data_IF_015439630610
#
_entry.id   IF_015439630610
#
_cell.length_a   1.000
_cell.length_b   1.000
_cell.length_c   1.000
_cell.angle_alpha   90.00
_cell.angle_beta   90.00
_cell.angle_gamma   90.00
#
_symmetry.space_group_name_H-M   'P 1'
#
loop_
_entity.id
_entity.type
_entity.pdbx_description
1 polymer ?
#
# COMPACT_ATOMS: atom_id res chain seq x y z
N UNK A 1 -20.72 -22.93 -20.72
CA UNK A 1 -19.01 -22.57 -20.32
C UNK A 1 -18.81 -21.08 -20.07
N UNK A 2 -19.40 -20.24 -20.67
CA UNK A 2 -18.85 -18.44 -21.20
C UNK A 2 -19.43 -18.05 -20.18
N UNK A 3 -20.83 -18.28 -19.52
CA UNK A 3 -21.70 -17.41 -18.74
C UNK A 3 -20.65 -17.06 -17.48
N UNK A 4 -20.20 -17.97 -16.95
CA UNK A 4 -19.51 -17.62 -15.59
C UNK A 4 -18.20 -17.15 -15.95
N UNK A 5 -17.73 -16.87 -16.96
CA UNK A 5 -16.37 -16.32 -16.99
C UNK A 5 -16.42 -14.79 -17.05
N UNK A 6 -17.59 -14.70 -18.39
CA UNK A 6 -18.33 -13.50 -18.47
C UNK A 6 -18.72 -12.90 -17.74
N UNK A 7 -19.41 -13.58 -16.28
CA UNK A 7 -19.99 -12.87 -15.00
C UNK A 7 -18.86 -12.39 -13.92
N UNK A 8 -17.76 -13.20 -13.87
CA UNK A 8 -16.53 -12.76 -13.45
C UNK A 8 -15.39 -11.89 -14.00
N UNK A 9 -15.73 -11.42 -15.30
CA UNK A 9 -15.15 -10.55 -16.07
C UNK A 9 -16.06 -9.53 -15.78
N UNK A 10 -17.02 -9.55 -15.77
CA UNK A 10 -17.77 -8.54 -15.91
C UNK A 10 -18.38 -7.59 -14.13
N UNK A 11 -18.20 -8.41 -13.08
CA UNK A 11 -18.08 -8.34 -11.90
C UNK A 11 -16.37 -7.41 -11.53
N UNK A 12 -15.46 -7.63 -12.14
CA UNK A 12 -14.11 -6.93 -12.25
C UNK A 12 -14.06 -5.99 -12.90
N UNK A 13 -14.88 -5.65 -13.78
CA UNK A 13 -15.22 -4.67 -14.34
C UNK A 13 -15.78 -3.81 -13.43
N UNK A 14 -16.98 -3.99 -13.31
CA UNK A 14 -17.43 -3.24 -12.50
C UNK A 14 -17.19 -2.56 -11.44
N UNK A 15 -16.17 -3.09 -10.78
CA UNK A 15 -15.10 -2.87 -9.51
C UNK A 15 -14.47 -2.32 -9.70
N UNK A 16 -13.69 -2.26 -11.08
CA UNK A 16 -12.30 -1.03 -11.75
C UNK A 16 -12.99 0.14 -12.26
N UNK A 17 -13.85 0.39 -12.52
CA UNK A 17 -15.25 1.23 -12.92
C UNK A 17 -15.36 1.74 -11.93
N UNK A 18 -15.62 1.42 -10.61
CA UNK A 18 -15.81 2.22 -9.19
C UNK A 18 -14.70 2.61 -8.70
N UNK A 19 -13.70 2.16 -8.49
CA UNK A 19 -12.77 2.65 -8.13
C UNK A 19 -11.44 3.45 -8.80
N UNK A 20 -11.91 3.57 -10.10
CA UNK A 20 -10.68 4.25 -10.67
C UNK A 20 -10.61 5.64 -10.46
N UNK A 21 -11.85 5.94 -10.54
CA UNK A 21 -11.26 7.52 -10.22
C UNK A 21 -10.54 7.94 -8.60
N UNK A 22 -10.93 7.13 -8.05
CA UNK A 22 -10.59 7.82 -6.30
C UNK A 22 -9.44 7.01 -6.17
N UNK A 23 -8.65 5.91 -7.55
CA UNK A 23 -7.65 5.16 -7.83
C UNK A 23 -6.42 6.63 -8.14
N UNK A 24 -6.63 7.54 -9.51
CA UNK A 24 -6.15 8.37 -9.93
C UNK A 24 -6.09 9.34 -9.24
N UNK A 25 -7.24 9.18 -8.06
CA UNK A 25 -6.97 10.45 -7.60
C UNK A 25 -6.27 10.55 -6.67
N UNK A 26 -6.01 9.27 -5.76
CA UNK A 26 -4.96 8.83 -4.86
C UNK A 26 -3.38 9.24 -5.45
N UNK A 27 -3.30 7.91 -6.44
CA UNK A 27 -1.69 8.40 -6.79
C UNK A 27 -1.46 9.78 -7.40
N UNK A 28 -2.70 10.80 -8.01
CA UNK A 28 -2.40 12.01 -7.80
C UNK A 28 -1.70 12.80 -6.49
N UNK A 29 -2.32 12.39 -5.11
CA UNK A 29 -2.43 13.40 -4.27
C UNK A 29 -1.09 13.06 -4.29
N UNK A 30 -1.10 11.15 -4.03
CA UNK A 30 0.41 10.56 -3.68
C UNK A 30 1.87 11.24 -4.46
N UNK A 31 1.69 11.55 -5.63
CA UNK A 31 2.49 11.82 -6.24
C UNK A 31 2.90 13.83 -6.22
N UNK A 32 1.57 14.50 -6.13
CA UNK A 32 2.27 15.62 -5.21
C UNK A 32 3.40 15.62 -3.93
N UNK A 33 2.67 14.95 -3.18
CA UNK A 33 3.05 14.67 -1.83
C UNK A 33 4.50 14.46 -2.15
N UNK A 34 5.23 13.54 -3.30
CA UNK A 34 6.24 12.73 -3.21
C UNK A 34 7.12 14.60 -3.69
N UNK A 35 6.58 14.57 -4.94
CA UNK A 35 7.07 15.74 -5.70
C UNK A 35 7.19 17.18 -4.66
N UNK A 36 7.15 17.19 -3.29
CA UNK A 36 7.29 18.38 -2.46
C UNK A 36 7.63 17.77 -1.63
N UNK A 37 7.70 16.92 -0.58
CA UNK A 37 8.86 16.34 0.24
C UNK A 37 9.86 15.51 -0.12
N UNK A 38 11.57 16.19 0.36
CA UNK A 38 12.66 16.14 -0.05
C UNK A 38 12.73 14.40 0.44
N UNK A 39 13.11 13.45 0.15
CA UNK A 39 14.01 12.61 0.71
C UNK A 39 15.04 12.52 1.15
N UNK A 40 16.07 13.15 1.26
CA UNK A 40 17.13 13.19 1.93
C UNK A 40 17.02 14.17 3.20
N UNK A 41 15.94 14.52 3.87
CA UNK A 41 15.70 15.15 5.46
C UNK A 41 15.53 14.07 5.97
N UNK A 42 15.18 12.51 5.60
CA UNK A 42 14.92 11.66 6.88
C UNK A 42 15.56 10.92 7.34
N UNK A 43 16.81 10.26 6.19
CA UNK A 43 17.92 9.71 7.30
C UNK A 43 18.89 10.45 8.30
N UNK A 44 18.71 11.65 8.32
CA UNK A 44 19.58 12.21 9.60
C UNK A 44 18.17 12.48 10.75
N UNK A 45 16.69 11.93 10.78
CA UNK A 45 15.65 11.99 11.74
C UNK A 45 15.77 10.69 12.60
N UNK A 46 16.22 9.37 11.75
CA UNK A 46 15.85 8.24 12.44
C UNK A 46 16.98 7.17 12.73
N UNK A 47 17.95 8.17 13.23
CA UNK A 47 18.95 7.03 13.36
C UNK A 47 18.73 6.16 14.97
N UNK A 48 18.08 5.96 15.32
CA UNK A 48 17.16 5.37 16.54
C UNK A 48 15.80 4.61 16.54
N UNK A 49 15.29 4.13 17.89
CA UNK A 49 14.21 3.73 18.28
C UNK A 49 13.30 4.27 19.36
N UNK A 50 13.89 5.33 19.40
CA UNK A 50 13.07 6.02 20.25
C UNK A 50 11.83 6.43 19.82
N UNK A 51 10.69 6.25 21.15
CA UNK A 51 9.62 6.58 21.03
C UNK A 51 9.37 7.92 19.79
N UNK A 52 9.70 9.48 20.01
CA UNK A 52 9.52 10.44 19.65
C UNK A 52 10.22 10.00 17.86
N UNK A 53 10.74 8.79 17.49
CA UNK A 53 11.88 8.68 16.36
C UNK A 53 10.82 7.82 15.17
N UNK A 54 10.15 6.68 16.43
CA UNK A 54 9.21 6.01 15.65
C UNK A 54 7.92 7.19 15.19
N UNK A 55 7.35 7.75 16.42
CA UNK A 55 6.29 8.82 15.69
C UNK A 55 6.69 9.73 14.24
N UNK A 56 8.28 10.23 14.69
CA UNK A 56 8.49 11.06 13.05
C UNK A 56 8.41 10.00 12.04
N UNK A 57 8.64 8.54 11.95
CA UNK A 57 8.79 7.74 11.12
C UNK A 57 7.46 7.74 10.05
N UNK A 58 6.28 7.39 11.49
CA UNK A 58 4.89 6.93 10.77
C UNK A 58 4.92 7.91 10.52
N UNK A 59 4.50 9.69 11.32
CA UNK A 59 4.05 10.74 10.46
C UNK A 59 4.86 10.90 8.70
N UNK A 60 6.17 10.58 9.00
CA UNK A 60 7.09 10.28 7.75
C UNK A 60 6.79 9.39 6.62
N UNK A 61 6.28 8.30 7.03
CA UNK A 61 5.85 7.37 5.96
C UNK A 61 4.45 7.93 5.62
N UNK A 62 3.16 8.08 6.78
CA UNK A 62 2.27 8.82 6.12
C UNK A 62 2.29 9.62 5.17
N UNK A 63 2.97 10.77 5.57
CA UNK A 63 3.39 11.87 4.61
C UNK A 63 3.68 11.24 2.64
N UNK A 64 4.58 10.20 2.95
CA UNK A 64 5.20 9.57 1.43
C UNK A 64 4.20 9.18 0.59
N UNK A 65 3.38 8.25 1.31
CA UNK A 65 1.89 7.64 0.55
C UNK A 65 2.38 7.16 -0.68
N UNK A 66 2.84 5.85 -0.11
CA UNK A 66 3.83 4.92 -1.59
C UNK A 66 2.97 3.65 -1.40
N UNK A 67 3.09 2.99 -2.49
CA UNK A 67 2.78 1.77 -2.57
C UNK A 67 3.21 0.61 -1.81
N UNK A 68 2.85 -0.65 -1.60
CA UNK A 68 3.45 -1.78 -0.81
C UNK A 68 5.03 -2.30 -1.07
N UNK A 69 5.02 -2.35 -2.25
CA UNK A 69 6.63 -1.89 -2.89
C UNK A 69 7.58 -1.21 -3.00
N UNK A 70 7.03 0.20 -3.42
CA UNK A 70 7.99 1.29 -3.23
C UNK A 70 8.14 1.70 -1.70
N UNK A 71 7.37 1.22 -0.87
CA UNK A 71 7.20 1.66 0.68
C UNK A 71 8.40 0.74 0.83
N UNK A 72 8.33 -0.61 0.53
CA UNK A 72 9.48 -1.70 1.51
C UNK A 72 11.03 -1.75 0.39
N UNK A 73 10.96 -0.76 -0.57
CA UNK A 73 12.15 -0.60 -1.54
C UNK A 73 12.34 0.93 -0.54
N UNK A 74 11.74 1.60 -0.38
CA UNK A 74 12.36 2.93 0.59
C UNK A 74 12.54 2.49 1.90
N UNK A 75 12.07 1.77 2.44
CA UNK A 75 12.31 0.96 4.01
C UNK A 75 13.49 0.62 4.37
N UNK A 76 14.11 -0.51 2.56
CA UNK A 76 15.48 -0.72 2.76
C UNK A 76 16.66 0.23 2.90
N UNK A 77 16.25 0.97 1.81
CA UNK A 77 16.92 2.52 1.80
C UNK A 77 17.50 3.17 3.03
N UNK A 78 16.11 3.52 3.59
CA UNK A 78 16.05 4.38 4.98
C UNK A 78 17.26 3.26 6.01
N UNK A 79 16.84 1.92 6.01
CA UNK A 79 17.99 1.14 7.13
C UNK A 79 19.28 0.75 6.14
N UNK A 80 19.58 0.95 4.99
CA UNK A 80 20.85 0.84 4.31
C UNK A 80 21.47 2.34 4.77
N UNK A 81 21.09 3.45 4.90
CA UNK A 81 21.26 4.75 5.25
C UNK A 81 21.61 4.91 6.88
N UNK A 82 21.40 3.94 7.96
CA UNK A 82 21.91 3.98 8.63
C UNK A 82 20.56 4.15 9.84
N UNK A 83 19.25 4.48 8.95
CA UNK A 83 17.92 3.80 10.55
C UNK A 83 18.10 3.11 10.70
N UNK A 84 17.14 2.87 11.85
CA UNK A 84 16.88 1.81 13.05
C UNK A 84 16.26 0.87 12.11
N UNK A 85 16.27 -0.41 12.17
CA UNK A 85 15.48 -1.01 11.53
C UNK A 85 13.87 -1.18 11.79
N UNK A 86 13.85 -0.93 13.57
CA UNK A 86 12.38 -0.47 13.61
C UNK A 86 11.99 0.82 13.07
N UNK A 87 12.61 1.98 13.06
CA UNK A 87 12.35 3.25 12.11
C UNK A 87 11.87 2.76 11.29
N UNK A 88 12.76 1.61 10.40
CA UNK A 88 12.31 2.02 8.74
C UNK A 88 11.08 1.16 8.66
N UNK A 89 10.86 -0.11 9.09
CA UNK A 89 9.72 -0.88 9.29
C UNK A 89 8.29 -0.06 9.60
N UNK A 90 8.41 0.79 10.27
CA UNK A 90 7.62 1.74 11.04
C UNK A 90 6.86 2.66 10.05
N UNK A 91 8.27 3.13 9.66
CA UNK A 91 8.10 3.98 7.89
C UNK A 91 7.03 3.18 6.78
N UNK A 92 7.48 2.27 7.29
CA UNK A 92 6.86 1.51 5.43
C UNK A 92 5.65 0.60 6.00
N UNK A 93 4.96 0.57 7.03
CA UNK A 93 3.59 0.18 7.44
C UNK A 93 3.27 1.53 7.37
N UNK A 94 3.35 2.60 8.26
CA UNK A 94 2.59 4.20 8.09
C UNK A 94 2.99 4.58 7.00
N UNK A 95 3.37 4.03 5.81
CA UNK A 95 3.70 4.67 3.88
C UNK A 95 2.27 3.46 3.43
N UNK A 96 1.58 2.81 3.99
CA UNK A 96 0.90 1.80 3.37
C UNK A 96 -0.62 1.89 3.94
N UNK A 97 -0.81 1.69 5.05
CA UNK A 97 -1.47 1.74 5.99
C UNK A 97 -2.44 3.36 6.79
N UNK A 98 -1.81 4.20 6.98
CA UNK A 98 -2.21 5.53 7.06
C UNK A 98 -1.82 6.67 6.04
N UNK A 99 -2.53 6.01 4.88
CA UNK A 99 -2.66 7.19 3.27
C UNK A 99 -3.92 6.87 3.30
N UNK A 100 -3.94 8.28 3.14
CA UNK A 100 -5.17 9.53 2.67
C UNK A 100 -6.05 9.04 1.52
N UNK A 101 -5.69 8.54 0.44
CA UNK A 101 -5.83 7.68 -0.45
C UNK A 101 -7.10 6.37 -0.07
N UNK A 102 -6.34 5.30 0.74
CA UNK A 102 -6.54 4.30 0.89
C UNK A 102 -8.00 4.34 2.09
N UNK A 103 -7.40 5.62 2.82
CA UNK A 103 -9.15 6.35 3.68
C UNK A 103 -10.35 6.64 2.38
N UNK A 104 -10.06 7.37 1.94
CA UNK A 104 -11.37 7.53 0.71
C UNK A 104 -11.75 6.16 0.19
N UNK A 105 -10.94 5.08 -0.59
CA UNK A 105 -11.39 4.49 -0.91
C UNK A 105 -12.41 3.44 0.04
N UNK A 106 -11.94 3.43 1.45
CA UNK A 106 -12.33 2.69 2.27
C UNK A 106 -13.96 3.05 2.41
N UNK A 107 -13.89 4.41 2.50
CA UNK A 107 -14.96 5.19 3.07
C UNK A 107 -16.48 5.20 1.72
N UNK A 108 -15.70 4.84 0.22
CA UNK A 108 -16.56 4.66 -0.62
C UNK A 108 -17.31 3.70 -0.43
N UNK A 109 -16.09 2.77 0.20
CA UNK A 109 -16.83 0.84 -0.82
C UNK A 109 -17.18 0.31 0.32
N UNK A 110 -17.01 0.90 1.53
CA UNK A 110 -17.11 0.11 2.86
C UNK A 110 -17.64 0.56 3.86
N UNK A 111 -17.55 2.09 3.79
CA UNK A 111 -17.93 3.05 4.57
C UNK A 111 -16.90 3.48 5.56
N UNK A 112 -17.37 4.78 6.35
CA UNK A 112 -16.60 5.61 6.77
C UNK A 112 -15.95 4.64 8.64
N UNK A 113 -16.49 3.75 8.96
CA UNK A 113 -16.06 3.03 9.86
C UNK A 113 -15.04 2.30 9.60
N UNK A 114 -14.90 1.74 8.76
CA UNK A 114 -13.99 0.97 7.73
C UNK A 114 -12.51 2.10 7.71
N UNK A 115 -12.74 3.27 7.35
CA UNK A 115 -11.45 3.75 7.23
C UNK A 115 -11.34 4.62 8.59
N UNK A 116 -12.17 5.01 9.85
CA UNK A 116 -11.72 5.11 10.65
C UNK A 116 -11.30 3.98 11.41
N UNK A 117 -11.75 2.70 11.37
CA UNK A 117 -10.63 1.61 12.05
C UNK A 117 -9.40 1.56 11.25
N UNK A 118 -9.25 1.76 10.10
CA UNK A 118 -8.15 1.80 9.42
C UNK A 118 -6.96 3.05 9.45
N UNK A 119 -7.37 4.30 10.44
CA UNK A 119 -6.35 5.34 11.15
C UNK A 119 -6.71 4.98 12.51
N UNK A 120 -7.04 4.01 12.77
CA UNK A 120 -7.22 3.84 14.72
C UNK A 120 -6.49 2.56 14.68
N UNK A 121 -6.47 1.41 14.06
CA UNK A 121 -5.80 0.45 13.74
C UNK A 121 -4.00 0.44 13.44
N UNK A 122 -3.97 1.53 12.38
CA UNK A 122 -2.51 1.79 11.85
C UNK A 122 -1.18 1.85 12.95
N UNK A 123 -1.62 3.38 13.81
CA UNK A 123 -1.18 3.38 14.95
C UNK A 123 -1.05 2.05 15.86
N UNK A 124 -1.80 1.38 16.22
CA UNK A 124 -1.97 0.42 17.02
C UNK A 124 -0.91 -0.67 16.51
N UNK A 125 -0.75 -0.86 15.28
CA UNK A 125 0.08 -2.20 14.71
C UNK A 125 1.63 -1.61 14.70
N UNK A 126 1.41 -0.21 14.75
CA UNK A 126 2.75 0.31 14.48
C UNK A 126 2.98 0.37 16.08
N UNK A 127 2.82 0.43 16.91
CA UNK A 127 2.48 0.11 18.41
C UNK A 127 3.07 -1.26 18.80
N UNK A 128 2.14 -2.09 18.36
CA UNK A 128 2.86 -3.10 19.02
C UNK A 128 3.71 -4.43 17.42
N UNK A 129 4.36 -3.65 16.63
CA UNK A 129 5.56 -4.11 16.03
C UNK A 129 6.43 -3.39 16.39
N UNK A 130 6.69 -2.18 17.09
CA UNK A 130 7.68 -1.38 17.65
C UNK A 130 7.70 -2.43 18.97
N UNK A 131 6.79 -2.69 19.99
CA UNK A 131 7.08 -3.31 21.29
C UNK A 131 7.47 -5.09 20.76
N UNK A 132 7.07 -5.84 19.67
CA UNK A 132 7.54 -7.14 19.15
C UNK A 132 8.89 -6.74 19.04
N UNK A 133 9.21 -5.84 18.13
CA UNK A 133 10.68 -6.20 17.76
C UNK A 133 11.66 -5.77 18.71
N UNK A 134 11.51 -5.15 19.71
CA UNK A 134 12.10 -4.76 20.91
C UNK A 134 12.52 -6.23 21.54
N UNK A 135 11.86 -7.17 21.62
CA UNK A 135 11.88 -8.90 22.19
C UNK A 135 12.47 -9.87 21.39
N UNK A 136 12.02 -9.57 19.62
CA UNK A 136 12.42 -10.75 18.80
C UNK A 136 13.65 -10.29 18.25
N UNK A 137 14.20 -9.16 17.72
CA UNK A 137 15.34 -8.74 17.10
C UNK A 137 16.47 -8.72 18.11
N UNK A 138 17.77 -9.52 17.77
CA UNK A 138 18.80 -9.18 18.32
C UNK A 138 20.07 -8.47 17.42
N UNK A 139 20.88 -8.16 18.19
CA UNK A 139 21.85 -7.65 17.45
C UNK A 139 22.49 -8.29 15.80
N UNK A 140 22.47 -9.29 16.45
CA UNK A 140 22.77 -10.07 15.78
C UNK A 140 22.65 -10.01 14.08
N UNK A 141 20.78 -10.65 14.77
CA UNK A 141 20.36 -10.79 13.37
C UNK A 141 20.10 -9.09 12.27
N UNK A 142 20.12 -7.89 13.15
CA UNK A 142 20.59 -6.64 12.70
C UNK A 142 21.28 -6.64 11.74
N UNK A 143 22.31 -6.89 12.56
CA UNK A 143 23.93 -6.79 11.95
C UNK A 143 23.79 -7.91 10.23
N UNK A 144 23.44 -9.26 10.85
CA UNK A 144 23.15 -10.33 9.39
C UNK A 144 22.28 -9.81 8.29
N UNK A 145 21.29 -8.76 9.31
CA UNK A 145 20.09 -8.47 7.82
C UNK A 145 20.75 -6.86 6.77
N UNK A 146 22.13 -6.02 7.99
CA UNK A 146 22.61 -4.74 7.43
C UNK A 146 23.63 -5.61 6.29
N UNK A 147 24.42 -6.26 6.37
CA UNK A 147 25.35 -7.23 5.64
C UNK A 147 24.77 -7.81 4.74
N UNK A 148 23.67 -8.07 4.68
CA UNK A 148 22.77 -8.77 3.34
C UNK A 148 22.11 -7.38 2.83
N UNK A 149 21.95 -6.34 3.10
CA UNK A 149 21.49 -5.20 2.61
C UNK A 149 22.52 -4.77 1.46
N UNK A 150 24.22 -4.66 2.35
CA UNK A 150 25.07 -3.88 1.71
C UNK A 150 25.64 -4.26 0.32
N UNK A 151 24.69 -6.01 0.07
CA UNK A 151 25.46 -6.50 -1.30
C UNK A 151 24.79 -6.28 -2.44
N UNK A 152 24.47 -5.01 -2.48
CA UNK A 152 23.94 -4.09 -3.76
C UNK A 152 23.33 -4.94 -4.75
N UNK A 153 22.30 -5.75 -3.92
CA UNK A 153 21.18 -6.68 -4.96
C UNK A 153 19.70 -5.96 -5.33
N UNK A 154 20.28 -5.50 -6.97
CA UNK A 154 19.07 -4.66 -6.68
C UNK A 154 17.60 -5.37 -6.59
N UNK A 155 16.95 -4.70 -6.18
CA UNK A 155 15.24 -5.45 -6.13
C UNK A 155 14.30 -4.29 -7.27
N UNK A 156 13.56 -5.23 -7.55
CA UNK A 156 12.26 -4.49 -8.39
C UNK A 156 11.99 -3.16 -7.62
N UNK A 157 12.00 -2.12 -8.62
CA UNK A 157 11.61 -0.66 -7.81
C UNK A 157 12.74 -0.16 -7.08
N UNK A 158 14.00 -0.54 -7.13
CA UNK A 158 15.27 0.24 -6.53
C UNK A 158 15.56 1.52 -7.51
N UNK A 159 15.66 1.43 -8.35
CA UNK A 159 15.88 2.66 -9.54
C UNK A 159 14.88 4.18 -9.33
N UNK A 160 13.40 3.95 -9.02
CA UNK A 160 12.64 4.67 -8.71
C UNK A 160 12.52 5.24 -7.20
N UNK A 161 12.85 4.18 -6.64
CA UNK A 161 13.37 4.64 -5.15
C UNK A 161 14.56 5.23 -4.52
N UNK A 162 15.53 5.60 -5.66
CA UNK A 162 16.99 6.06 -6.13
C UNK A 162 16.73 7.51 -6.71
N UNK A 163 15.84 7.69 -7.42
CA UNK A 163 15.49 8.71 -8.09
C UNK A 163 15.21 9.82 -7.23
N UNK A 164 15.38 11.18 -6.27
CA UNK A 164 14.88 11.97 -6.04
C UNK A 164 14.37 13.04 -7.22
N UNK A 165 13.05 13.01 -7.28
CA UNK A 165 12.46 13.78 -8.47
C UNK A 165 11.87 14.75 -7.37
N UNK A 166 12.27 14.93 -6.07
CA UNK A 166 11.13 16.51 -5.65
C UNK A 166 12.32 17.63 -6.08
N UNK A 167 11.58 18.88 -5.91
CA UNK A 167 11.20 19.78 -6.68
C UNK A 167 12.18 20.45 -6.43
N UNK A 168 13.49 21.03 -6.17
CA UNK A 168 14.47 21.71 -6.08
C UNK A 168 14.28 22.78 -6.27
N UNK A 169 13.68 24.07 -5.35
CA UNK A 169 13.45 25.66 -5.45
C UNK A 169 13.17 26.95 -4.25
N UNK A 170 13.83 27.81 -4.30
CA UNK A 170 13.29 28.52 -2.68
C UNK A 170 12.25 28.69 -3.19
N UNK A 171 10.62 29.65 -2.39
CA UNK A 171 9.60 30.16 -2.46
C UNK A 171 8.16 28.94 -2.22
N UNK A 172 7.41 29.53 -1.92
CA UNK A 172 6.37 28.67 -1.11
C UNK A 172 5.73 26.99 -2.13
N UNK A 173 5.66 26.55 -1.37
CA UNK A 173 4.69 25.42 -1.62
C UNK A 173 3.57 25.11 -3.02
N UNK A 174 2.93 26.09 -2.96
CA UNK A 174 2.11 26.18 -4.32
C UNK A 174 3.15 26.89 -5.38
N UNK A 175 3.70 27.68 -5.28
CA UNK A 175 4.94 27.96 -6.19
C UNK A 175 5.48 27.05 -6.94
N UNK A 176 6.20 26.49 -6.34
CA UNK A 176 6.85 24.90 -6.43
C UNK A 176 5.77 24.15 -7.09
N UNK A 177 4.68 23.85 -6.54
CA UNK A 177 3.76 23.00 -7.17
C UNK A 177 3.08 23.06 -8.96
N UNK A 178 3.22 24.46 -8.91
CA UNK A 178 2.76 24.85 -10.35
C UNK A 178 3.42 25.60 -10.82
N UNK A 179 4.73 25.15 -10.95
CA UNK A 179 6.14 25.45 -11.54
C UNK A 179 6.24 24.12 -12.61
N UNK A 180 6.60 24.60 -13.84
CA UNK A 180 7.26 23.59 -14.91
C UNK A 180 7.94 22.31 -14.83
N UNK A 181 8.76 22.60 -13.67
CA UNK A 181 9.18 21.37 -13.13
C UNK A 181 8.55 20.77 -11.83
N UNK A 182 7.86 21.30 -11.47
CA UNK A 182 7.05 20.65 -10.40
C UNK A 182 6.04 20.19 -10.71
N UNK A 183 5.00 20.33 -12.15
CA UNK A 183 3.73 19.54 -13.03
C UNK A 183 4.79 18.30 -13.55
N UNK A 184 5.87 18.42 -14.12
CA UNK A 184 7.08 17.68 -14.78
C UNK A 184 7.22 16.32 -13.60
N UNK A 185 7.90 16.40 -12.83
CA UNK A 185 7.98 16.03 -11.33
C UNK A 185 6.82 14.96 -11.38
N UNK A 186 5.70 15.57 -11.06
CA UNK A 186 4.39 15.12 -10.58
C UNK A 186 3.64 13.97 -11.71
N UNK A 187 4.49 14.21 -12.80
CA UNK A 187 3.67 13.72 -13.87
C UNK A 187 4.85 12.59 -13.83
N UNK A 188 5.64 12.44 -13.44
CA UNK A 188 6.49 11.47 -13.75
C UNK A 188 6.52 10.41 -12.62
N UNK A 189 6.21 10.92 -11.48
CA UNK A 189 6.13 10.14 -10.28
C UNK A 189 4.62 9.38 -10.46
N UNK A 190 3.61 9.78 -10.76
CA UNK A 190 2.34 9.11 -11.14
C UNK A 190 2.77 8.06 -12.18
N UNK A 191 2.94 8.45 -13.30
CA UNK A 191 3.04 7.33 -14.45
C UNK A 191 4.06 6.65 -13.99
N UNK A 192 5.18 6.45 -13.47
CA UNK A 192 5.59 5.48 -13.03
C UNK A 192 5.26 4.38 -11.58
N UNK A 193 4.50 4.99 -10.40
CA UNK A 193 3.69 4.47 -9.54
C UNK A 193 2.76 3.72 -10.16
N UNK A 194 1.77 4.63 -11.31
CA UNK A 194 0.74 3.42 -11.98
C UNK A 194 1.67 1.76 -12.85
N UNK A 195 3.05 2.78 -13.46
CA UNK A 195 3.34 1.20 -14.12
C UNK A 195 4.02 0.51 -13.34
N UNK A 196 4.06 0.00 -11.97
CA UNK A 196 4.39 0.02 -11.14
C UNK A 196 3.16 -1.26 -10.36
N UNK A 197 2.19 -0.89 -10.66
CA UNK A 197 1.16 -1.51 -9.43
C UNK A 197 0.09 -1.73 -10.69
N UNK A 198 -0.30 -1.30 -11.11
CA UNK A 198 -1.23 -1.57 -12.54
C UNK A 198 -1.13 -3.42 -13.10
N UNK A 199 -0.51 -3.97 -13.15
CA UNK A 199 -0.79 -4.90 -13.22
C UNK A 199 -1.19 -6.11 -11.67
N UNK A 200 -0.97 -5.66 -10.86
CA UNK A 200 -1.12 -6.17 -9.51
C UNK A 200 -2.41 -5.89 -9.02
N UNK A 201 -2.71 -4.88 -9.60
CA UNK A 201 -4.38 -4.02 -8.81
C UNK A 201 -5.58 -4.53 -10.34
N UNK A 202 -4.79 -5.20 -11.68
CA UNK A 202 -5.30 -5.88 -12.91
C UNK A 202 -5.75 -7.21 -12.14
N UNK A 203 -4.48 -7.57 -12.16
CA UNK A 203 -4.70 -9.57 -11.18
C UNK A 203 -5.51 -9.42 -10.14
N UNK A 204 -5.70 -8.39 -9.06
CA UNK A 204 -6.23 -8.79 -7.64
C UNK A 204 -7.67 -8.15 -8.39
N UNK A 205 -8.39 -7.43 -9.05
CA UNK A 205 -9.43 -7.35 -9.52
C UNK A 205 -10.13 -8.46 -10.68
N UNK A 206 -9.33 -9.19 -11.22
CA UNK A 206 -9.88 -10.26 -11.86
C UNK A 206 -9.54 -11.54 -10.69
N UNK A 207 -9.05 -11.93 -9.84
CA UNK A 207 -9.11 -12.62 -8.71
C UNK A 207 -9.87 -12.19 -8.16
N UNK A 208 -10.73 -11.05 -7.73
CA UNK A 208 -11.73 -10.96 -6.75
C UNK A 208 -13.30 -10.53 -7.32
N UNK A 209 -12.95 -10.67 -8.80
CA UNK A 209 -14.29 -10.44 -9.74
C UNK A 209 -14.71 -11.82 -9.76
N UNK A 210 -13.31 -13.29 -9.84
CA UNK A 210 -13.67 -14.80 -10.15
C UNK A 210 -14.09 -15.37 -8.74
N UNK A 211 -13.53 -14.30 -7.77
CA UNK A 211 -14.16 -14.87 -6.66
C UNK A 211 -15.48 -14.44 -6.30
N UNK A 212 -16.04 -13.46 -6.50
CA UNK A 212 -17.37 -13.43 -6.16
C UNK A 212 -18.29 -13.46 -7.10
N UNK A 213 -18.02 -14.04 -7.96
CA UNK A 213 -18.51 -14.76 -9.37
C UNK A 213 -18.37 -16.06 -8.74
N UNK A 214 -17.75 -17.16 -8.72
CA UNK A 214 -17.10 -18.53 -8.46
C UNK A 214 -17.84 -19.01 -7.25
N UNK A 215 -17.65 -18.33 -6.10
CA UNK A 215 -17.36 -18.95 -4.57
C UNK A 215 -18.60 -18.72 -3.98
N UNK A 216 -19.73 -19.38 -4.14
CA UNK A 216 -20.98 -19.20 -3.44
C UNK A 216 -20.59 -18.44 -2.07
N UNK A 217 -21.99 -17.48 -1.74
CA UNK A 217 -22.15 -17.02 -0.40
C UNK A 217 -21.74 -18.07 0.96
N UNK A 218 -22.30 -19.26 0.55
CA UNK A 218 -22.42 -20.24 1.99
C UNK A 218 -21.11 -20.72 2.86
N UNK A 219 -19.90 -20.84 1.08
CA UNK A 219 -18.68 -21.32 1.40
C UNK A 219 -17.98 -20.25 2.48
N UNK A 220 -18.22 -19.19 2.13
CA UNK A 220 -17.50 -17.90 2.91
C UNK A 220 -18.30 -17.96 4.71
N UNK A 221 -19.74 -18.36 4.80
CA UNK A 221 -20.10 -18.19 5.61
C UNK A 221 -19.71 -19.74 6.51
N UNK A 222 -19.25 -20.46 5.73
CA UNK A 222 -18.72 -21.94 6.75
C UNK A 222 -17.45 -21.63 6.73
N UNK A 223 -16.76 -21.10 6.15
CA UNK A 223 -15.34 -20.75 6.53
C UNK A 223 -15.33 -19.76 7.74
N UNK A 224 -15.92 -18.88 7.48
CA UNK A 224 -16.23 -17.68 8.74
C UNK A 224 -16.14 -17.72 9.84
N UNK A 225 -17.29 -18.98 10.01
CA UNK A 225 -18.10 -19.32 11.65
C UNK A 225 -19.46 -18.41 11.50
N UNK A 226 -19.60 -17.88 10.51
CA UNK A 226 -20.73 -17.08 10.29
C UNK A 226 -22.27 -17.77 11.37
N UNK A 227 -22.01 -16.75 11.96
CA UNK A 227 -23.53 -17.70 13.24
C UNK A 227 -22.76 -17.84 14.69
N UNK A 228 -21.54 -18.36 14.51
CA UNK A 228 -21.40 -18.71 15.69
C UNK A 228 -20.97 -17.79 16.99
N UNK A 229 -21.44 -16.95 17.13
CA UNK A 229 -21.21 -15.59 18.27
C UNK A 229 -19.74 -15.41 18.09
N UNK A 230 -19.33 -15.98 19.62
CA UNK A 230 -17.46 -15.72 19.66
C UNK A 230 -16.52 -16.09 19.18
N UNK A 231 -16.91 -17.21 18.07
CA UNK A 231 -15.95 -18.29 17.11
C UNK A 231 -15.84 -17.08 15.74
N UNK A 232 -16.78 -16.63 15.59
CA UNK A 232 -16.83 -16.00 14.41
C UNK A 232 -15.91 -14.79 14.42
N UNK A 233 -15.89 -13.60 15.63
CA UNK A 233 -15.00 -12.61 16.40
C UNK A 233 -13.15 -13.09 16.29
N UNK A 234 -13.27 -14.42 16.98
CA UNK A 234 -12.21 -14.62 16.97
C UNK A 234 -11.42 -15.72 15.63
N UNK A 235 -12.17 -15.92 14.73
CA UNK A 235 -11.53 -16.33 13.92
C UNK A 235 -11.11 -15.54 12.75
N UNK A 236 -12.13 -14.65 12.52
CA UNK A 236 -11.74 -13.32 11.24
C UNK A 236 -10.20 -13.37 11.61
N UNK A 237 -9.92 -12.26 12.39
CA UNK A 237 -8.74 -11.91 12.13
C UNK A 237 -7.54 -12.83 11.94
N UNK A 238 -7.96 -13.84 12.34
CA UNK A 238 -7.18 -14.91 12.15
C UNK A 238 -6.37 -14.93 10.85
N UNK A 239 -7.52 -15.86 9.93
CA UNK A 239 -8.10 -15.90 8.94
C UNK A 239 -7.33 -14.63 7.77
N UNK A 240 -8.16 -13.72 8.22
CA UNK A 240 -8.20 -12.29 7.37
C UNK A 240 -6.78 -12.18 6.58
N UNK A 241 -5.75 -11.76 7.58
CA UNK A 241 -4.39 -12.02 6.84
C UNK A 241 -3.71 -13.21 6.36
N UNK A 242 -4.20 -14.26 6.28
CA UNK A 242 -3.76 -15.51 5.36
C UNK A 242 -4.06 -15.19 4.11
N UNK A 243 -5.78 -14.96 4.10
CA UNK A 243 -6.55 -14.50 2.77
C UNK A 243 -5.89 -13.30 2.09
N UNK A 244 -4.87 -12.23 2.37
CA UNK A 244 -4.23 -11.14 2.25
C UNK A 244 -3.14 -12.14 1.41
N UNK A 245 -2.30 -12.67 2.44
CA UNK A 245 -1.18 -13.46 1.88
C UNK A 245 -1.18 -13.84 0.47
N UNK A 246 -2.69 -14.56 0.68
CA UNK A 246 -3.05 -15.42 -0.79
C UNK A 246 -3.29 -14.62 -2.27
N UNK A 247 -4.11 -13.67 -1.58
CA UNK A 247 -4.47 -12.96 -2.52
C UNK A 247 -3.53 -12.38 -3.84
N UNK A 248 -2.37 -12.09 -3.61
CA UNK A 248 -0.90 -11.51 -4.59
C UNK A 248 -1.17 -9.86 -4.71
N UNK A 249 -2.39 -9.14 -3.96
CA UNK A 249 -2.85 -7.94 -4.00
C UNK A 249 -2.66 -6.92 -3.24
N UNK A 250 -2.21 -5.72 -3.52
CA UNK A 250 -1.66 -4.53 -3.21
C UNK A 250 -2.81 -4.12 -1.91
N UNK A 251 -2.32 -2.61 -0.93
CA UNK A 251 -3.26 -2.22 -0.01
C UNK A 251 -4.62 -1.90 -0.53
N UNK A 252 -4.49 -1.28 -1.58
CA UNK A 252 -5.59 -0.61 -2.16
C UNK A 252 -6.33 -1.46 -3.09
N UNK A 253 -5.63 -2.57 -3.64
CA UNK A 253 -6.43 -3.36 -4.61
C UNK A 253 -7.28 -4.70 -3.60
N UNK A 254 -6.75 -5.04 -2.51
CA UNK A 254 -7.24 -5.62 -1.44
C UNK A 254 -9.02 -5.18 -1.14
N UNK A 255 -8.73 -3.72 -1.39
CA UNK A 255 -10.75 -2.97 -0.43
C UNK A 255 -11.53 -3.86 -1.39
N UNK A 256 -11.29 -4.05 -2.67
CA UNK A 256 -12.94 -4.70 -3.75
C UNK A 256 -12.99 -6.27 -2.52
N UNK A 257 -11.65 -6.78 -2.64
CA UNK A 257 -11.63 -8.13 -2.26
C UNK A 257 -12.19 -7.90 -0.29
N UNK A 258 -11.85 -7.39 0.21
CA UNK A 258 -12.61 -6.60 1.36
C UNK A 258 -13.93 -6.85 1.48
N UNK A 259 -14.72 -5.80 0.90
CA UNK A 259 -16.20 -5.62 0.43
C UNK A 259 -16.73 -7.19 0.43
N UNK A 260 -16.18 -8.14 -0.51
CA UNK A 260 -16.70 -9.32 -0.96
C UNK A 260 -16.41 -10.48 0.70
N UNK A 261 -15.08 -10.42 1.30
CA UNK A 261 -15.14 -11.02 2.38
C UNK A 261 -16.02 -10.73 3.74
N UNK A 262 -16.50 -9.07 3.89
CA UNK A 262 -17.82 -8.78 4.74
C UNK A 262 -18.53 -9.21 4.47
N UNK A 263 -19.31 -9.05 2.56
CA UNK A 263 -20.42 -9.62 2.35
C UNK A 263 -20.33 -11.04 2.58
N UNK A 264 -19.30 -11.73 2.71
CA UNK A 264 -19.33 -12.98 3.00
C UNK A 264 -19.65 -13.71 4.52
N UNK A 265 -19.59 -12.25 5.11
CA UNK A 265 -19.48 -12.42 6.66
C UNK A 265 -18.18 -13.00 7.58
N UNK A 266 -17.21 -12.40 7.56
CA UNK A 266 -16.26 -12.39 8.05
C UNK A 266 -16.01 -11.09 9.20
N UNK A 267 -15.68 -11.43 10.00
CA UNK A 267 -16.00 -10.16 11.65
C UNK A 267 -15.29 -8.86 11.12
N UNK A 268 -15.62 -8.29 11.67
CA UNK A 268 -15.53 -6.48 11.53
C UNK A 268 -13.60 -6.66 11.35
N UNK A 269 -13.03 -7.18 12.63
CA UNK A 269 -11.60 -7.19 12.62
C UNK A 269 -10.85 -8.14 12.11
N UNK A 270 -11.51 -8.86 11.45
CA UNK A 270 -11.50 -9.77 10.45
C UNK A 270 -11.20 -8.99 9.01
N UNK A 271 -12.14 -8.51 8.70
CA UNK A 271 -11.43 -7.49 7.20
C UNK A 271 -10.38 -6.74 7.68
N UNK A 272 -10.44 -5.84 8.73
CA UNK A 272 -9.27 -5.02 9.10
C UNK A 272 -7.86 -5.81 9.47
N UNK A 273 -7.85 -6.75 9.83
CA UNK A 273 -6.68 -7.43 10.02
C UNK A 273 -6.34 -7.75 8.40
N UNK A 274 -7.29 -8.57 7.47
CA UNK A 274 -7.09 -8.54 5.97
C UNK A 274 -6.51 -7.40 5.64
N UNK A 275 -7.10 -6.08 5.57
CA UNK A 275 -6.37 -5.31 5.12
C UNK A 275 -5.62 -4.22 5.06
N UNK A 276 -4.58 -5.18 6.57
CA UNK A 276 -3.45 -4.59 7.50
C UNK A 276 -2.42 -4.95 7.01
N UNK A 277 -2.92 -6.53 5.94
CA UNK A 277 -1.68 -7.47 5.44
C UNK A 277 -1.31 -7.55 4.39
N UNK A 278 -1.13 -6.42 3.90
CA UNK A 278 -0.58 -5.84 2.79
C UNK A 278 0.57 -6.42 2.40
N UNK A 279 1.23 -6.12 3.41
CA UNK A 279 2.85 -6.26 3.62
C UNK A 279 3.10 -7.46 3.55
N UNK A 280 2.27 -8.46 3.62
CA UNK A 280 2.67 -9.70 4.01
C UNK A 280 2.46 -11.02 2.62
N UNK A 281 2.13 -10.12 1.40
CA UNK A 281 2.00 -10.77 -0.23
C UNK A 281 3.09 -11.50 -0.36
N UNK A 282 3.13 -12.57 -1.03
CA UNK A 282 4.43 -13.22 -1.58
C UNK A 282 5.21 -12.85 -2.18
N UNK A 283 5.18 -11.90 -3.04
CA UNK A 283 6.34 -10.90 -4.01
C UNK A 283 6.99 -9.68 -2.79
N UNK A 284 6.48 -9.98 -1.96
CA UNK A 284 6.55 -8.76 -1.11
C UNK A 284 7.60 -9.70 0.37
N UNK A 285 7.40 -10.72 0.54
CA UNK A 285 8.16 -11.87 1.06
C UNK A 285 9.36 -12.11 0.46
N UNK A 286 9.25 -12.51 -1.15
CA UNK A 286 10.43 -12.19 -2.10
C UNK A 286 11.40 -11.50 -1.61
N UNK A 287 10.61 -10.29 -1.47
CA UNK A 287 11.81 -9.04 -1.62
C UNK A 287 12.30 -8.89 -0.16
N UNK A 288 11.54 -9.13 0.75
CA UNK A 288 12.23 -9.19 2.20
C UNK A 288 13.42 -10.07 2.68
N UNK A 289 13.28 -11.37 1.86
CA UNK A 289 13.96 -12.56 1.66
C UNK A 289 15.03 -12.09 0.94
N UNK A 290 14.99 -11.53 -0.42
CA UNK A 290 16.52 -11.05 -0.83
C UNK A 290 16.80 -10.24 -0.18
N UNK A 291 16.68 -8.75 0.35
CA UNK A 291 16.72 -7.76 1.16
C UNK A 291 17.43 -7.83 2.19
N UNK A 292 17.27 -8.97 3.22
CA UNK A 292 17.16 -8.84 4.45
C UNK A 292 17.82 -10.32 5.10
N UNK A 293 17.68 -11.24 4.01
CA UNK A 293 17.77 -12.71 4.47
C UNK A 293 16.94 -13.37 5.13
N UNK A 294 16.68 -14.66 4.99
CA UNK A 294 15.65 -15.65 5.36
C UNK A 294 15.22 -15.49 6.96
N UNK A 295 16.26 -15.43 7.30
CA UNK A 295 16.18 -15.45 8.99
C UNK A 295 15.13 -14.29 9.25
N UNK A 296 15.50 -13.17 9.12
CA UNK A 296 15.21 -11.63 9.61
C UNK A 296 13.67 -11.76 8.54
N UNK A 297 13.52 -12.35 7.67
CA UNK A 297 12.39 -12.23 6.59
C UNK A 297 11.32 -12.93 7.56
N UNK A 298 11.54 -14.34 8.33
CA UNK A 298 10.64 -15.16 9.12
C UNK A 298 10.35 -14.34 10.41
N UNK A 299 11.20 -13.20 10.87
CA UNK A 299 11.02 -12.76 11.75
C UNK A 299 9.92 -11.35 11.58
N UNK A 300 9.83 -10.94 10.18
CA UNK A 300 9.36 -9.48 9.86
C UNK A 300 7.84 -9.91 9.85
N UNK A 301 7.62 -11.28 8.98
CA UNK A 301 6.30 -11.93 8.89
C UNK A 301 5.79 -12.11 9.74
N UNK A 302 6.51 -13.42 11.31
CA UNK A 302 5.90 -14.07 11.91
C UNK A 302 5.75 -12.38 13.15
N UNK A 303 6.05 -11.12 13.28
CA UNK A 303 5.57 -9.97 14.01
C UNK A 303 4.57 -9.22 13.41
N UNK A 304 4.62 -9.24 11.78
CA UNK A 304 3.44 -8.65 11.25
C UNK A 304 2.40 -9.23 11.41
N UNK A 305 2.54 -10.51 11.26
CA UNK A 305 1.08 -11.44 11.11
C UNK A 305 0.22 -11.24 12.54
N UNK A 306 1.31 -11.42 13.46
CA UNK A 306 0.47 -11.28 15.24
C UNK A 306 0.44 -10.24 15.27
N UNK A 307 1.03 -8.92 14.96
CA UNK A 307 0.74 -7.34 14.96
C UNK A 307 -0.78 -6.96 14.46
N UNK A 308 -1.16 -7.74 13.13
CA UNK A 308 -2.08 -7.40 12.16
C UNK A 308 -2.98 -7.86 13.06
N UNK A 309 -3.13 -9.61 13.40
CA UNK A 309 -4.54 -10.12 14.28
C UNK A 309 -4.26 -9.64 15.70
N UNK A 310 -3.55 -9.05 16.09
CA UNK A 310 -3.88 -8.78 17.81
C UNK A 310 -4.29 -7.03 16.93
N UNK A 311 -3.80 -6.36 15.96
CA UNK A 311 -4.63 -5.09 16.07
C UNK A 311 -6.27 -4.68 15.54
N UNK A 312 -6.46 -6.60 14.44
CA UNK A 312 -8.06 -6.73 14.46
C UNK A 312 -8.42 -7.13 15.25
N UNK A 313 -8.07 -7.44 16.34
CA UNK A 313 -8.82 -8.13 17.78
C UNK A 313 -9.03 -6.35 18.46
N UNK A 314 -7.99 -5.48 18.61
CA UNK A 314 -8.25 -4.44 19.24
C UNK A 314 -9.18 -3.48 18.76
N UNK A 315 -9.10 -3.45 17.53
CA UNK A 315 -10.02 -2.38 16.84
C UNK A 315 -11.51 -3.11 16.82
N UNK A 316 -11.44 -4.49 16.84
CA UNK A 316 -12.96 -5.06 16.51
C UNK A 316 -13.50 -4.72 18.39
N UNK A 317 -12.54 -4.64 19.31
CA UNK A 317 -13.05 -4.65 20.71
C UNK A 317 -13.23 -3.02 20.90
N UNK A 318 -12.88 -2.46 20.66
CA UNK A 318 -12.64 -1.19 20.67
C UNK A 318 -14.09 -0.04 19.89
N UNK A 319 -14.57 -0.59 18.90
CA UNK A 319 -15.47 -0.62 17.80
C UNK A 319 -16.99 -1.15 18.47
N UNK A 320 -16.95 -3.12 18.81
CA UNK A 320 -17.92 -2.81 19.22
C UNK A 320 -18.46 -2.43 20.59
N UNK A 321 -17.42 -2.05 21.31
CA UNK A 321 -17.78 -0.94 22.87
C UNK A 321 -18.29 0.48 22.45
N UNK A 322 -17.83 1.01 21.10
CA UNK A 322 -18.36 2.48 20.61
C UNK A 322 -19.71 2.28 19.88
N UNK A 323 -20.15 1.01 20.00
CA UNK A 323 -21.00 0.32 18.75
C UNK A 323 -20.72 1.18 17.30
N UNK A 324 -19.62 1.70 16.91
CA UNK A 324 -19.06 1.83 15.49
C UNK A 324 -19.13 0.72 14.37
N UNK A 325 -19.41 -0.55 14.75
CA UNK A 325 -19.53 -1.37 13.44
C UNK A 325 -20.30 -1.55 12.56
N UNK A 326 -19.95 -1.47 11.53
CA UNK A 326 -21.27 -0.73 10.27
C UNK A 326 -22.25 -2.08 10.33
N UNK A 327 -23.30 -1.80 10.25
CA UNK A 327 -24.37 -2.65 9.60
C UNK A 327 -24.28 -3.46 8.51
N UNK A 328 -24.32 -4.89 7.83
CA UNK A 328 -23.93 -5.81 6.60
C UNK A 328 -24.34 -5.42 5.92
N UNK A 329 -24.82 -4.44 5.62
CA UNK A 329 -25.92 -3.34 4.62
C UNK A 329 -25.06 -2.23 3.58
N UNK A 330 -23.77 -1.96 4.38
CA UNK A 330 -22.96 -0.62 3.52
C UNK A 330 -21.74 -1.17 2.82
N UNK A 331 -21.97 -1.91 2.58
CA UNK A 331 -20.70 -2.84 1.55
C UNK A 331 -20.87 -2.77 0.34
N UNK A 332 -20.20 -2.34 -0.51
CA UNK A 332 -20.48 -2.60 -2.16
C UNK A 332 -21.14 -3.88 -2.58
N UNK A 333 -21.77 -4.67 -3.02
CA UNK A 333 -22.32 -5.45 -3.51
C UNK A 333 -21.83 -6.25 -4.92
N UNK A 334 -21.17 -5.11 -5.63
CA UNK A 334 -20.64 -5.63 -7.38
C UNK A 334 -22.24 -5.34 -8.20
N UNK A 335 -23.33 -5.24 -7.83
CA UNK A 335 -24.60 -5.59 -8.76
C UNK A 335 -25.19 -3.74 -9.11
N UNK A 336 -24.47 -2.73 -8.60
CA UNK A 336 -24.82 -1.95 -9.30
C UNK A 336 -24.30 -2.28 -10.44
N UNK A 337 -24.61 -1.83 -11.76
CA UNK A 337 -24.13 -1.92 -12.98
C UNK A 337 -23.47 -0.36 -13.25
N UNK A 338 -22.93 0.03 -14.06
CA UNK A 338 -21.87 1.14 -14.71
C UNK A 338 -23.92 2.27 -15.23
N UNK A 339 -24.04 3.35 -13.87
CA UNK A 339 -24.82 4.14 -14.42
C UNK A 339 -24.31 5.50 -14.75
N UNK A 340 -24.72 6.48 -15.03
CA UNK A 340 -24.69 8.36 -15.50
C UNK A 340 -24.87 8.53 -13.91
N UNK A 341 -23.99 8.46 -12.72
CA UNK A 341 -24.06 8.68 -11.76
C UNK A 341 -22.55 9.68 -11.38
N UNK A 342 -22.36 9.91 -9.88
CA UNK A 342 -21.40 10.66 -9.65
C UNK A 342 -20.19 10.07 -10.24
N UNK A 343 -19.91 8.74 -9.76
CA UNK A 343 -18.60 8.02 -10.15
C UNK A 343 -18.61 8.54 -11.61
N UNK A 344 -19.56 8.04 -12.55
CA UNK A 344 -19.22 8.53 -14.05
C UNK A 344 -18.37 9.63 -14.42
N UNK A 345 -19.01 10.57 -13.78
CA UNK A 345 -18.54 12.29 -13.86
C UNK A 345 -16.90 12.44 -13.23
N UNK A 346 -17.00 11.49 -12.24
CA UNK A 346 -15.71 11.87 -11.51
C UNK A 346 -14.72 10.50 -12.35
N UNK A 347 -15.13 9.66 -12.95
CA UNK A 347 -14.20 9.15 -13.96
C UNK A 347 -13.91 9.98 -14.95
N UNK A 348 -14.48 10.04 -15.41
CA UNK A 348 -14.51 11.19 -16.60
C UNK A 348 -13.40 12.48 -16.61
N UNK A 349 -13.80 13.03 -15.56
CA UNK A 349 -12.67 14.28 -14.96
C UNK A 349 -11.42 14.11 -14.44
N UNK A 350 -11.24 12.46 -13.81
CA UNK A 350 -9.70 11.84 -13.65
C UNK A 350 -9.25 11.54 -14.73
N UNK A 351 -9.76 11.02 -15.32
CA UNK A 351 -9.03 10.20 -16.80
C UNK A 351 -8.57 11.28 -17.65
N UNK A 352 -9.03 12.60 -17.60
CA UNK A 352 -8.80 13.68 -18.33
C UNK A 352 -7.54 13.93 -17.77
N UNK A 353 -7.76 14.32 -16.29
CA UNK A 353 -6.23 14.54 -15.64
C UNK A 353 -5.37 13.74 -15.86
N UNK A 354 -5.30 12.40 -15.54
CA UNK A 354 -4.20 11.16 -16.04
C UNK A 354 -3.96 11.85 -17.34
N UNK A 355 -4.77 11.48 -18.69
CA UNK A 355 -4.39 12.01 -19.63
C UNK A 355 -3.25 12.93 -19.92
N UNK A 356 -3.74 14.27 -19.12
CA UNK A 356 -2.66 15.02 -19.44
C UNK A 356 -1.76 14.75 -18.49
N UNK A 357 -1.82 14.48 -17.45
CA UNK A 357 -0.50 13.98 -17.08
C UNK A 357 0.87 13.02 -17.77
N UNK A 358 -0.10 12.26 -18.61
CA UNK A 358 0.75 11.17 -19.48
C UNK A 358 1.06 11.98 -20.62
N UNK A 359 0.47 12.71 -21.17
CA UNK A 359 0.86 13.54 -22.09
C UNK A 359 2.35 14.19 -21.81
N UNK A 360 2.07 14.81 -20.96
CA UNK A 360 3.22 15.90 -19.76
C UNK A 360 4.57 14.98 -19.84
N UNK A 361 4.36 13.48 -19.40
CA UNK A 361 5.31 12.36 -19.25
C UNK A 361 6.12 12.43 -20.72
N UNK A 362 5.25 11.80 -21.82
CA UNK A 362 6.07 11.08 -22.66
C UNK A 362 6.49 12.52 -23.37
N UNK A 363 6.07 13.71 -23.54
CA UNK A 363 6.98 14.94 -23.93
C UNK A 363 7.85 15.44 -23.06
N UNK A 364 8.20 14.94 -21.85
CA UNK A 364 9.30 15.23 -21.03
C UNK A 364 10.43 14.20 -20.90
N UNK A 365 10.44 13.03 -22.04
CA UNK A 365 11.28 11.92 -22.14
C UNK A 365 11.04 11.01 -21.12
N UNK A 366 9.87 11.11 -20.49
CA UNK A 366 9.74 10.09 -19.51
C UNK A 366 9.86 8.91 -19.64
N UNK A 367 9.28 8.33 -20.89
CA UNK A 367 9.88 7.20 -22.14
C UNK A 367 10.80 6.58 -21.27
N UNK A 368 12.19 6.86 -21.31
CA UNK A 368 13.62 6.50 -21.13
C UNK A 368 13.48 5.93 -19.26
N UNK A 369 13.13 6.72 -18.67
CA UNK A 369 12.66 6.21 -17.47
C UNK A 369 12.18 4.96 -17.14
N UNK A 370 11.24 4.40 -17.84
CA UNK A 370 10.40 3.58 -17.28
C UNK A 370 11.52 2.55 -18.29
N UNK A 371 12.24 2.86 -18.56
CA UNK A 371 13.30 1.31 -19.49
C UNK A 371 14.32 0.89 -18.10
N UNK A 372 14.51 2.12 -17.36
CA UNK A 372 15.50 2.15 -16.49
C UNK A 372 15.20 1.19 -14.95
N UNK A 373 13.45 1.23 -14.53
CA UNK A 373 12.77 1.19 -13.88
C UNK A 373 13.30 -0.75 -12.90
N UNK A 374 13.53 -1.18 -14.18
CA UNK A 374 13.95 -2.88 -13.88
C UNK A 374 16.00 -3.01 -14.46
N UNK A 375 16.59 -1.47 -14.20
CA UNK A 375 18.39 -1.60 -13.85
C UNK A 375 18.32 -1.35 -12.35
N UNK A 376 19.76 -2.24 -12.49
CA UNK A 376 21.12 -1.37 -11.17
C UNK A 376 20.93 -0.16 -11.14
N UNK A 377 21.07 1.26 -10.19
CA UNK A 377 21.48 2.27 -10.04
C UNK A 377 22.60 2.47 -10.92
N UNK A 378 22.63 3.43 -11.49
CA UNK A 378 24.25 3.78 -12.77
C UNK A 378 24.91 3.89 -11.31
N UNK A 379 26.14 3.45 -11.42
CA UNK A 379 27.40 4.00 -10.34
C UNK A 379 27.53 4.89 -11.02
N UNK A 380 27.82 5.82 -9.95
CA UNK A 380 28.47 7.77 -10.36
C UNK A 380 29.62 7.24 -11.44
N UNK A 381 30.06 6.52 -12.24
CA UNK A 381 31.11 6.51 -12.73
C UNK A 381 30.27 6.70 -14.25
N UNK A 382 29.05 7.11 -14.39
CA UNK A 382 28.32 6.81 -15.50
C UNK A 382 28.31 8.39 -16.24
N UNK A 383 28.45 9.38 -15.80
CA UNK A 383 28.42 11.06 -16.22
C UNK A 383 29.03 11.36 -17.21
N UNK A 384 28.17 11.08 -18.26
CA UNK A 384 28.85 11.58 -19.67
C UNK A 384 29.75 13.28 -19.77
N UNK A 385 31.14 13.29 -19.91
CA UNK A 385 31.79 14.20 -19.69
C UNK A 385 31.12 14.99 -20.97
N UNK A 386 30.28 16.47 -20.54
CA UNK A 386 30.02 17.52 -21.04
C UNK A 386 31.66 18.13 -21.47
N UNK A 387 31.99 17.64 -22.53
CA UNK A 387 32.91 18.62 -22.86
C UNK A 387 32.78 19.70 -23.87
N UNK A 388 33.08 21.05 -22.86
CA UNK A 388 32.83 22.32 -23.42
C UNK A 388 34.36 22.82 -24.36
N UNK A 389 34.07 22.56 -25.45
CA UNK A 389 34.75 23.08 -26.62
C UNK A 389 34.39 24.41 -27.19
#
# INVERSE_FOLDING_TARGET
>A
MLGPILEALRTAGTMAWQILWSLILGFLLASVVQALVRRSTVVKLLGDDRPSTLLKSAGLGAASSSCSYAAVALARSLFRRGASFTAAMVFEIASTNLVVELGIILALLLGWQFTLAEFVGGPIIIVLVALMFRIVLRDKLIRDAQAQTSKGLAGSMEGHAAMDMSVDGEGSVWARLFSARGLTSVSQIFVMEWAAVIRDIAVGLLIAGAVAAWVPVDFWRRLFLHGHGTLTLLWGPIVGPLISIASFVCSIGNVPLAAVLWNGGISFGGVVSFLFADLLILPILAIYKKYYGWAMTARIVGVFYVAMVAGGYLVEVIFHLLHLIPSAGHAFTGASGISWNYTTYLNIVFVIIAAGLILRFVRSGGAGMLKMMGGAPATDDDAPAHHHH
#
